data_IF_375124570825
#
_entry.id   IF_375124570825
#
_cell.length_a   1.000
_cell.length_b   1.000
_cell.length_c   1.000
_cell.angle_alpha   90.00
_cell.angle_beta   90.00
_cell.angle_gamma   90.00
#
_symmetry.space_group_name_H-M   'P 1'
#
loop_
_entity.id
_entity.type
_entity.pdbx_description
1 polymer ?
#
# COMPACT_ATOMS: atom_id res chain seq x y z
N UNK A 1 13.46 11.47 -7.95
CA UNK A 1 13.47 10.63 -8.93
C UNK A 1 11.90 10.30 -9.02
N UNK A 2 11.90 9.66 -10.81
CA UNK A 2 10.26 9.08 -11.13
C UNK A 2 10.81 7.89 -11.64
N UNK A 3 9.79 7.27 -12.51
CA UNK A 3 10.34 5.90 -13.27
C UNK A 3 8.74 5.23 -12.88
N UNK A 4 9.04 4.06 -13.34
CA UNK A 4 8.15 2.36 -12.34
C UNK A 4 8.87 1.58 -11.76
N UNK A 5 9.86 1.65 -11.75
CA UNK A 5 10.55 0.37 -11.31
C UNK A 5 10.92 1.25 -9.63
N UNK A 6 10.42 0.87 -8.65
CA UNK A 6 10.69 1.14 -6.96
C UNK A 6 12.01 0.79 -6.65
N UNK A 7 12.75 -0.45 -7.16
CA UNK A 7 13.70 -0.86 -6.80
C UNK A 7 14.72 0.11 -7.34
N UNK A 8 14.68 -0.15 -8.94
CA UNK A 8 16.00 1.09 -9.41
C UNK A 8 15.56 2.51 -9.06
N UNK A 9 14.79 3.00 -8.44
CA UNK A 9 14.33 4.43 -7.68
C UNK A 9 15.24 4.31 -6.25
N UNK A 10 14.96 3.45 -5.71
CA UNK A 10 15.74 2.85 -4.52
C UNK A 10 17.73 3.62 -4.66
N UNK A 11 18.14 2.54 -5.86
CA UNK A 11 19.35 2.56 -6.00
C UNK A 11 20.03 3.68 -6.69
N UNK A 12 18.64 4.83 -7.31
CA UNK A 12 19.33 5.79 -7.75
C UNK A 12 19.06 7.00 -7.03
N UNK A 13 18.46 6.82 -5.71
CA UNK A 13 18.28 8.15 -4.26
C UNK A 13 19.69 7.64 -3.41
N UNK A 14 20.09 6.04 -3.28
CA UNK A 14 21.65 5.89 -2.58
C UNK A 14 22.71 6.45 -3.51
N UNK A 15 22.40 6.07 -5.26
CA UNK A 15 23.97 6.57 -5.75
C UNK A 15 23.62 8.10 -5.71
N UNK A 16 22.69 8.98 -6.04
CA UNK A 16 22.29 10.54 -5.88
C UNK A 16 23.04 10.65 -4.23
N UNK A 17 23.05 9.91 -3.28
CA UNK A 17 23.53 10.21 -1.60
C UNK A 17 24.73 9.99 -1.81
N UNK A 18 25.20 9.37 -2.58
CA UNK A 18 26.92 9.08 -2.43
C UNK A 18 27.92 10.01 -3.36
N UNK A 19 26.88 10.49 -4.28
CA UNK A 19 27.82 11.22 -5.37
C UNK A 19 27.75 12.88 -4.66
N UNK A 20 26.94 13.28 -3.79
CA UNK A 20 26.71 14.23 -3.28
C UNK A 20 28.24 14.77 -2.54
N UNK A 21 28.80 15.62 -3.05
CA UNK A 21 30.23 16.45 -1.95
C UNK A 21 30.12 17.55 -1.61
N UNK A 22 29.87 17.85 -0.58
CA UNK A 22 29.86 19.43 -0.05
C UNK A 22 30.80 20.55 -0.97
N UNK A 23 30.72 22.01 -0.86
CA UNK A 23 29.01 22.21 -1.02
C UNK A 23 27.69 22.07 -2.19
N UNK A 24 28.06 20.59 -3.34
CA UNK A 24 27.37 20.66 -4.13
C UNK A 24 26.13 19.06 -3.51
N UNK A 25 25.62 19.99 -2.70
CA UNK A 25 24.40 19.01 -2.56
C UNK A 25 23.06 19.43 -2.55
N UNK A 26 21.97 18.74 -2.89
CA UNK A 26 21.06 18.90 -2.92
C UNK A 26 19.86 17.43 -2.10
N UNK A 27 18.31 17.95 -2.21
CA UNK A 27 17.26 17.40 -1.07
C UNK A 27 17.24 16.44 -2.55
N UNK A 28 16.85 15.28 -1.79
CA UNK A 28 16.00 14.41 -3.52
C UNK A 28 14.76 13.58 -2.60
N UNK A 29 14.04 13.55 -3.52
CA UNK A 29 12.40 12.74 -3.64
C UNK A 29 12.86 11.38 -3.84
N UNK A 30 12.56 10.12 -3.70
CA UNK A 30 12.26 9.39 -4.81
C UNK A 30 10.41 9.03 -4.42
N UNK A 31 10.20 9.36 -5.53
CA UNK A 31 8.65 8.65 -5.58
C UNK A 31 8.47 8.96 -7.06
N UNK A 32 8.48 7.11 -7.57
CA UNK A 32 8.86 6.08 -8.94
C UNK A 32 7.10 6.51 -9.39
N UNK A 33 6.64 7.04 -9.98
CA UNK A 33 4.81 7.03 -10.66
C UNK A 33 3.98 7.37 -9.69
N UNK A 34 4.91 7.96 -8.47
CA UNK A 34 3.52 7.90 -7.17
C UNK A 34 3.32 7.12 -6.55
N UNK A 35 4.03 5.95 -6.71
CA UNK A 35 3.87 4.58 -6.02
C UNK A 35 3.97 4.83 -4.22
N UNK A 36 5.07 5.39 -3.92
CA UNK A 36 5.35 5.80 -2.50
C UNK A 36 4.66 6.32 -1.85
N UNK A 37 4.20 7.80 -2.85
CA UNK A 37 3.36 8.92 -1.55
C UNK A 37 2.04 7.90 -1.68
N UNK A 38 1.37 7.25 -2.74
CA UNK A 38 0.23 6.49 -2.85
C UNK A 38 0.27 5.15 -2.20
N UNK A 39 0.94 4.56 -2.07
CA UNK A 39 1.15 3.28 -1.04
C UNK A 39 1.29 3.95 0.37
N UNK A 40 1.89 4.72 1.03
CA UNK A 40 2.35 5.57 2.05
C UNK A 40 0.97 5.84 2.63
N UNK A 41 0.13 6.70 1.70
CA UNK A 41 -1.36 7.01 2.11
C UNK A 41 -2.19 6.26 2.60
N UNK A 42 -2.24 5.12 1.68
CA UNK A 42 -3.59 3.90 1.73
C UNK A 42 -2.87 3.07 2.95
N UNK A 43 -1.64 2.64 2.93
CA UNK A 43 -1.36 2.56 4.42
C UNK A 43 -1.48 2.76 6.30
N UNK A 44 -0.73 4.18 5.82
CA UNK A 44 -1.41 4.91 6.90
C UNK A 44 -3.11 5.37 7.16
N UNK A 45 -4.16 5.41 6.07
CA UNK A 45 -5.09 5.40 5.93
C UNK A 45 -5.59 4.02 6.74
N UNK A 46 -5.64 3.02 6.47
CA UNK A 46 -5.82 1.58 6.62
C UNK A 46 -5.39 1.62 8.51
N UNK A 47 -4.18 1.82 8.90
CA UNK A 47 -3.28 2.23 10.01
C UNK A 47 -4.38 2.89 10.81
N UNK A 48 -4.99 4.18 10.51
CA UNK A 48 -6.38 4.74 11.27
C UNK A 48 -7.14 4.42 11.25
N UNK A 49 -8.53 3.87 10.61
CA UNK A 49 -9.44 2.72 10.56
C UNK A 49 -8.93 1.68 11.54
N UNK A 50 -8.17 0.90 11.96
CA UNK A 50 -7.81 0.02 12.55
C UNK A 50 -7.46 0.60 14.19
N UNK A 51 -6.72 1.44 14.31
CA UNK A 51 -6.74 2.43 15.92
C UNK A 51 -8.43 2.72 15.96
N UNK A 52 -8.85 3.50 14.96
CA UNK A 52 -10.26 4.27 15.55
C UNK A 52 -11.42 2.80 15.93
N UNK A 53 -11.34 1.95 14.67
CA UNK A 53 -12.72 0.64 15.00
C UNK A 53 -12.15 -0.27 15.47
N UNK A 54 -10.40 -0.76 15.61
CA UNK A 54 -10.64 -1.68 15.69
C UNK A 54 -9.64 -1.59 16.96
N UNK A 55 -9.53 -0.93 17.80
CA UNK A 55 -8.07 -0.49 18.77
C UNK A 55 -6.71 -1.08 18.81
N UNK A 56 -6.51 -1.13 17.04
CA UNK A 56 -4.69 -2.03 17.11
C UNK A 56 -4.35 -1.48 15.95
N UNK A 57 -3.41 -1.49 16.27
CA UNK A 57 -2.48 -1.02 14.90
C UNK A 57 -2.29 -2.36 13.64
N UNK A 58 -1.17 -1.99 12.72
CA UNK A 58 -0.61 -2.86 11.75
C UNK A 58 -0.14 -4.46 12.64
N UNK A 59 0.71 -3.96 13.62
CA UNK A 59 1.52 -4.88 14.27
C UNK A 59 0.52 -6.39 14.45
N UNK A 60 1.43 -7.56 13.51
CA UNK A 60 0.49 -8.97 13.81
C UNK A 60 -0.57 -9.04 12.72
N UNK A 61 -1.05 -7.84 12.26
CA UNK A 61 -2.02 -8.37 11.33
C UNK A 61 -1.86 -8.86 10.24
N UNK A 62 -2.59 -9.88 9.59
CA UNK A 62 -2.40 -10.33 8.28
C UNK A 62 -3.40 -9.52 7.39
N UNK A 63 -2.38 -9.29 6.41
CA UNK A 63 -2.52 -8.07 5.09
C UNK A 63 -2.42 -9.31 3.76
N UNK A 64 -3.29 -8.96 3.23
CA UNK A 64 -3.04 -9.66 1.05
C UNK A 64 -3.10 -8.13 0.68
N UNK A 65 -2.49 -8.19 0.01
CA UNK A 65 -2.41 -7.05 -1.25
C UNK A 65 -2.53 -7.37 -2.62
N UNK A 66 -3.58 -7.44 -3.30
CA UNK A 66 -4.20 -7.58 -4.50
C UNK A 66 -3.47 -6.46 -5.32
N UNK A 67 -2.72 -7.23 -6.55
CA UNK A 67 -2.43 -6.19 -7.41
C UNK A 67 -0.15 -6.16 -6.55
N UNK A 68 -0.16 -6.87 -5.82
CA UNK A 68 0.53 -6.54 -5.06
C UNK A 68 2.26 -6.93 -5.32
N UNK A 69 2.38 -6.97 -7.01
CA UNK A 69 3.74 -7.34 -8.03
C UNK A 69 3.77 -6.13 -8.98
N UNK A 70 2.39 -4.95 -8.64
CA UNK A 70 2.93 -3.66 -9.48
C UNK A 70 3.50 -2.75 -8.41
N UNK A 71 3.99 -1.60 -8.67
CA UNK A 71 4.50 -0.87 -7.75
C UNK A 71 4.30 -0.12 -6.66
N UNK A 72 2.69 0.30 -7.04
CA UNK A 72 1.87 0.68 -5.56
C UNK A 72 1.83 -0.44 -4.59
N UNK A 73 0.89 -1.92 -5.48
CA UNK A 73 0.93 -2.76 -4.24
C UNK A 73 2.38 -3.24 -4.08
N UNK A 74 3.36 -3.74 -4.37
CA UNK A 74 4.78 -3.73 -3.83
C UNK A 74 5.22 -2.82 -2.80
N UNK A 75 5.22 -1.73 -2.92
CA UNK A 75 5.17 -0.51 -2.34
C UNK A 75 4.55 -0.87 -0.76
N UNK A 76 3.26 -0.90 -0.94
CA UNK A 76 2.06 -0.90 0.19
C UNK A 76 2.54 -2.42 1.17
N UNK A 77 2.64 -3.06 0.39
CA UNK A 77 3.24 -4.39 1.20
C UNK A 77 4.41 -4.38 1.92
N UNK A 78 5.73 -3.83 1.22
CA UNK A 78 6.76 -3.41 1.93
C UNK A 78 6.62 -2.83 3.48
N UNK A 79 5.65 -1.31 2.86
CA UNK A 79 5.20 -0.65 4.12
C UNK A 79 4.77 -1.23 5.11
N UNK A 80 3.86 -2.03 4.92
CA UNK A 80 2.73 -2.85 5.75
C UNK A 80 4.06 -3.71 6.23
N UNK A 81 4.55 -4.59 5.67
CA UNK A 81 5.41 -5.42 6.50
C UNK A 81 6.31 -5.11 7.32
N UNK A 82 6.84 -3.73 7.17
CA UNK A 82 7.84 -2.88 8.10
C UNK A 82 7.19 -2.14 9.09
N UNK A 83 6.14 -2.44 8.74
CA UNK A 83 5.01 -1.78 10.60
C UNK A 83 4.44 -2.88 10.85
N UNK A 84 5.05 -4.25 11.02
CA UNK A 84 5.04 -5.51 11.67
C UNK A 84 3.73 -6.34 11.22
N UNK A 85 3.15 -6.19 9.93
CA UNK A 85 1.99 -7.00 9.42
C UNK A 85 2.44 -7.88 9.11
N UNK A 86 1.77 -9.33 9.05
CA UNK A 86 1.94 -10.21 7.82
C UNK A 86 1.60 -10.15 6.61
N UNK A 87 2.29 -9.76 5.99
CA UNK A 87 1.91 -9.55 4.58
C UNK A 87 2.40 -10.83 3.82
N UNK A 88 1.21 -10.83 2.74
CA UNK A 88 1.14 -11.37 1.29
C UNK A 88 0.71 -10.34 0.24
N UNK A 89 1.99 -10.60 -0.83
CA UNK A 89 1.46 -10.27 -2.10
C UNK A 89 1.24 -10.98 -2.92
N UNK A 90 0.33 -10.62 -4.06
CA UNK A 90 -0.88 -11.35 -4.87
C UNK A 90 -0.61 -11.13 -5.83
N UNK A 91 -0.25 -12.09 -7.17
CA UNK A 91 0.04 -11.69 -8.28
C UNK A 91 -1.15 -12.65 -8.95
N UNK A 92 -1.99 -12.72 -10.08
CA UNK A 92 -2.78 -12.90 -10.78
C UNK A 92 -2.37 -14.08 -12.32
N UNK A 93 -1.22 -13.98 -12.34
CA UNK A 93 -0.69 -14.48 -13.23
C UNK A 93 0.27 -15.89 -13.17
N UNK A 94 1.11 -15.41 -11.94
CA UNK A 94 2.78 -16.09 -11.97
C UNK A 94 2.75 -16.30 -10.46
N UNK A 95 2.87 -17.68 -9.81
CA UNK A 95 2.76 -17.53 -8.57
C UNK A 95 4.93 -17.43 -8.03
N UNK A 96 5.66 -18.02 -9.50
CA UNK A 96 7.23 -17.34 -9.75
C UNK A 96 7.30 -15.73 -9.56
N UNK A 97 6.31 -15.16 -10.47
CA UNK A 97 6.73 -13.99 -10.22
C UNK A 97 6.59 -13.11 -8.38
N UNK A 98 5.21 -13.71 -7.94
CA UNK A 98 4.85 -13.13 -6.74
C UNK A 98 6.21 -13.64 -5.79
N UNK A 99 6.59 -14.56 -5.74
CA UNK A 99 8.04 -15.18 -4.90
C UNK A 99 9.06 -14.73 -4.72
N UNK A 100 9.64 -14.30 -6.24
CA UNK A 100 10.80 -13.60 -6.75
C UNK A 100 10.43 -11.99 -6.42
N UNK A 101 9.32 -11.45 -6.53
CA UNK A 101 9.37 -9.67 -6.01
C UNK A 101 9.11 -9.88 -4.53
N UNK A 102 8.49 -10.98 -3.77
CA UNK A 102 8.85 -11.24 -2.08
C UNK A 102 10.62 -11.50 -1.77
N UNK A 103 10.92 -12.03 -2.18
CA UNK A 103 12.50 -12.67 -2.02
C UNK A 103 12.92 -11.01 -2.62
N UNK A 104 13.09 -10.97 -3.65
CA UNK A 104 14.21 -9.34 -3.79
C UNK A 104 13.65 -7.72 -3.10
N UNK A 105 12.68 -8.10 -2.97
CA UNK A 105 12.74 -6.45 -1.65
C UNK A 105 12.15 -7.37 -0.10
N UNK A 106 12.02 -8.17 0.32
CA UNK A 106 13.03 -8.59 1.64
C UNK A 106 14.25 -8.35 1.67
N UNK A 107 15.00 -8.86 0.62
CA UNK A 107 16.64 -8.34 0.45
C UNK A 107 16.61 -6.64 0.57
N UNK A 108 15.86 -6.06 -0.22
CA UNK A 108 16.36 -4.77 -0.60
C UNK A 108 16.07 -4.09 0.42
N UNK A 109 14.66 -4.16 1.48
CA UNK A 109 13.64 -3.29 2.21
C UNK A 109 14.38 -4.07 3.55
N UNK A 110 14.63 -5.25 3.84
CA UNK A 110 13.99 -5.84 5.00
C UNK A 110 12.85 -6.52 5.39
N UNK A 111 11.98 -6.08 4.63
CA UNK A 111 10.97 -6.56 5.09
C UNK A 111 10.45 -7.93 5.34
N UNK A 112 9.47 -9.08 5.33
CA UNK A 112 8.92 -9.75 5.14
C UNK A 112 7.77 -10.39 4.75
N UNK A 113 7.70 -10.10 3.29
CA UNK A 113 6.74 -10.16 2.39
C UNK A 113 6.82 -11.65 1.90
N UNK A 114 5.45 -12.34 1.79
CA UNK A 114 4.93 -13.42 1.43
C UNK A 114 4.13 -13.58 0.33
N UNK A 115 5.26 -14.06 -1.25
CA UNK A 115 4.46 -14.48 -1.99
C UNK A 115 3.33 -15.14 -2.69
N UNK A 116 2.02 -14.87 -3.61
CA UNK A 116 1.22 -16.08 -3.70
C UNK A 116 0.61 -15.99 -4.69
N UNK A 117 -0.44 -16.47 -5.17
CA UNK A 117 -1.09 -16.58 -6.58
C UNK A 117 -2.69 -17.00 -6.28
N UNK A 118 -3.30 -16.20 -7.29
CA UNK A 118 -5.05 -16.00 -7.42
C UNK A 118 -5.57 -15.33 -8.23
N UNK A 119 -6.10 -16.43 -8.93
CA UNK A 119 -7.01 -15.64 -10.45
C UNK A 119 -8.48 -16.28 -10.56
N UNK A 120 -8.72 -17.07 -9.68
CA UNK A 120 -10.07 -17.37 -9.30
C UNK A 120 -10.47 -16.34 -8.13
N UNK A 121 -11.73 -16.66 -8.12
CA UNK A 121 -12.63 -16.48 -7.08
C UNK A 121 -12.27 -16.72 -5.80
N UNK A 122 -12.39 -18.34 -6.04
CA UNK A 122 -11.88 -19.39 -4.88
C UNK A 122 -11.14 -19.48 -4.23
N UNK A 123 -9.56 -18.84 -4.80
CA UNK A 123 -8.51 -18.62 -4.62
C UNK A 123 -8.63 -16.94 -3.82
N UNK A 124 -9.15 -15.97 -4.27
CA UNK A 124 -9.54 -14.94 -3.24
C UNK A 124 -9.68 -15.03 -2.44
N UNK A 125 -11.13 -15.39 -2.16
CA UNK A 125 -11.90 -16.23 -1.11
C UNK A 125 -11.08 -17.01 -0.06
N UNK A 126 -10.34 -17.74 -0.47
CA UNK A 126 -9.29 -18.49 0.84
C UNK A 126 -8.29 -17.46 1.17
N UNK A 127 -7.71 -16.88 0.39
CA UNK A 127 -6.64 -15.36 1.16
C UNK A 127 -7.28 -15.11 2.22
N UNK A 128 -8.22 -14.19 1.56
CA UNK A 128 -9.03 -13.51 2.33
C UNK A 128 -9.81 -13.36 3.74
N UNK A 129 -9.72 -15.76 3.76
CA UNK A 129 -11.00 -15.99 4.98
C UNK A 129 -10.63 -15.42 6.12
N UNK A 130 -8.92 -15.27 6.24
CA UNK A 130 -8.22 -15.19 7.20
C UNK A 130 -7.76 -13.71 7.37
N UNK A 131 -7.57 -13.08 6.63
CA UNK A 131 -6.95 -11.52 6.37
C UNK A 131 -7.82 -10.45 7.55
N UNK A 132 -7.12 -10.01 7.93
CA UNK A 132 -7.28 -8.71 8.65
C UNK A 132 -7.68 -7.84 8.07
N UNK A 133 -6.53 -7.31 6.96
CA UNK A 133 -6.67 -5.95 6.32
C UNK A 133 -6.76 -6.76 4.94
N UNK A 134 -7.05 -6.32 3.46
CA UNK A 134 -7.16 -6.15 2.23
C UNK A 134 -6.17 -5.34 2.26
N UNK A 135 -5.54 -4.91 0.75
CA UNK A 135 -4.99 -4.02 -0.08
C UNK A 135 -5.09 -4.20 -1.80
N UNK A 136 -6.47 -3.34 -2.15
CA UNK A 136 -6.53 -3.76 -3.55
C UNK A 136 -5.59 -2.37 -4.48
N UNK A 137 -4.87 -2.87 -5.33
CA UNK A 137 -3.82 -2.05 -5.76
C UNK A 137 -3.54 -2.54 -7.68
N UNK A 138 -4.96 -3.14 -7.59
CA UNK A 138 -4.73 -3.47 -9.37
C UNK A 138 -5.03 -3.13 -9.86
N UNK A 139 -5.01 -3.13 -11.57
CA UNK A 139 -4.98 -2.50 -12.48
C UNK A 139 -6.65 -1.79 -12.59
N UNK A 140 -6.29 -0.26 -12.67
CA UNK A 140 -7.58 1.00 -12.81
C UNK A 140 -8.71 0.24 -13.62
N UNK A 141 -9.78 0.13 -13.26
CA UNK A 141 -11.11 -0.88 -13.99
C UNK A 141 -11.17 -2.16 -14.19
N UNK A 142 -10.78 -2.70 -13.00
CA UNK A 142 -10.45 -4.18 -12.52
C UNK A 142 -11.14 -4.37 -11.75
N UNK A 143 -12.37 -5.26 -11.47
CA UNK A 143 -12.85 -5.69 -10.04
C UNK A 143 -12.29 -7.45 -9.54
N UNK A 144 -11.07 -7.00 -8.31
CA UNK A 144 -10.47 -7.74 -7.72
C UNK A 144 -11.85 -8.94 -6.76
N UNK A 145 -12.13 -8.17 -6.08
CA UNK A 145 -13.00 -8.45 -4.80
C UNK A 145 -14.55 -8.11 -5.12
N UNK A 146 -15.58 -8.86 -5.45
CA UNK A 146 -17.07 -9.11 -5.94
C UNK A 146 -17.48 -9.62 -4.44
N UNK A 147 -18.64 -9.56 -4.23
CA UNK A 147 -19.60 -9.65 -3.07
C UNK A 147 -19.37 -11.32 -2.66
N UNK A 148 -19.35 -11.91 -3.42
CA UNK A 148 -19.09 -13.36 -3.08
C UNK A 148 -18.12 -13.80 -2.47
N UNK A 149 -17.22 -13.34 -2.93
CA UNK A 149 -15.51 -13.33 -2.06
C UNK A 149 -15.52 -12.62 -1.00
N UNK A 150 -16.30 -11.24 -0.75
CA UNK A 150 -16.02 -10.50 0.62
C UNK A 150 -17.02 -10.85 1.57
N UNK A 151 -17.67 -12.00 1.26
CA UNK A 151 -18.80 -12.73 1.90
C UNK A 151 -17.83 -13.85 2.50
N UNK A 152 -16.85 -14.67 2.21
CA UNK A 152 -16.11 -15.28 2.77
C UNK A 152 -15.05 -14.74 3.80
N UNK A 153 -14.47 -13.50 4.23
CA UNK A 153 -14.12 -13.06 4.97
C UNK A 153 -14.72 -13.11 6.17
N UNK A 154 -14.15 -13.99 7.23
CA UNK A 154 -14.33 -14.08 8.83
C UNK A 154 -13.86 -12.90 9.89
N UNK A 155 -12.67 -12.53 9.56
CA UNK A 155 -12.31 -11.62 10.50
C UNK A 155 -11.82 -10.49 9.81
N UNK A 156 -12.12 -10.20 8.82
CA UNK A 156 -11.63 -8.74 7.83
C UNK A 156 -12.12 -7.53 8.89
N UNK A 157 -11.32 -6.95 8.41
CA UNK A 157 -11.19 -5.14 9.78
C UNK A 157 -11.16 -4.03 8.62
N UNK A 158 -10.26 -4.10 7.78
CA UNK A 158 -10.34 -3.11 7.13
C UNK A 158 -9.93 -3.50 5.33
N UNK A 159 -10.38 -2.58 4.75
CA UNK A 159 -10.20 -3.05 2.92
C UNK A 159 -10.17 -1.36 2.64
N UNK A 160 -8.68 -1.40 1.73
CA UNK A 160 -8.27 -0.14 0.83
C UNK A 160 -8.28 -0.49 -0.52
N UNK A 161 -9.01 0.50 -1.23
CA UNK A 161 -9.17 0.31 -2.49
C UNK A 161 -8.55 1.53 -3.26
N UNK A 162 -7.57 1.97 -4.06
CA UNK A 162 -6.87 2.70 -4.96
C UNK A 162 -7.49 2.68 -6.48
N UNK A 163 -8.25 1.69 -6.55
CA UNK A 163 -9.13 1.82 -7.91
C UNK A 163 -9.51 2.71 -7.75
N UNK A 164 -9.76 4.40 -9.10
CA UNK A 164 -10.76 5.25 -9.04
C UNK A 164 -11.81 4.72 -10.41
N UNK A 165 -11.14 4.05 -11.15
CA UNK A 165 -11.80 3.73 -12.46
C UNK A 165 -13.00 2.52 -12.62
N UNK A 166 -14.09 3.01 -12.70
CA UNK A 166 -14.75 1.53 -12.53
C UNK A 166 -14.64 0.90 -13.51
N UNK A 167 -15.11 -0.57 -13.24
CA UNK A 167 -15.85 -1.13 -12.13
C UNK A 167 -14.24 -0.98 -10.69
N UNK A 168 -15.06 0.07 -10.10
CA UNK A 168 -13.81 -0.54 -8.61
C UNK A 168 -12.92 -1.88 -8.00
N UNK A 169 -12.02 -1.54 -7.52
CA UNK A 169 -11.30 -2.70 -7.15
C UNK A 169 -11.86 -3.70 -6.38
N UNK A 170 -12.80 -3.03 -5.61
CA UNK A 170 -13.40 -3.79 -4.47
C UNK A 170 -14.80 -3.16 -4.35
N UNK A 171 -15.96 -4.34 -4.75
CA UNK A 171 -17.45 -4.59 -4.63
C UNK A 171 -17.88 -3.34 -3.29
N UNK A 172 -18.68 -2.35 -3.34
CA UNK A 172 -19.48 -2.01 -2.31
C UNK A 172 -18.58 -0.91 -1.54
N UNK A 173 -17.22 -0.47 -1.61
CA UNK A 173 -16.52 0.55 -1.51
C UNK A 173 -16.69 1.65 -2.54
N UNK A 174 -17.00 2.95 -2.34
CA UNK A 174 -17.31 3.76 -2.77
C UNK A 174 -16.05 5.18 -2.81
N UNK A 175 -15.37 5.84 -3.89
CA UNK A 175 -14.56 6.29 -4.39
C UNK A 175 -14.06 6.98 -3.10
N UNK A 176 -14.81 8.00 -2.32
CA UNK A 176 -14.78 8.78 -0.75
C UNK A 176 -14.90 8.26 0.23
N UNK A 177 -15.34 7.11 0.51
CA UNK A 177 -15.22 6.53 1.82
C UNK A 177 -14.24 6.09 2.59
N UNK A 178 -14.01 6.81 3.70
CA UNK A 178 -13.20 6.52 4.55
C UNK A 178 -13.48 6.18 5.99
N UNK A 179 -13.15 4.62 6.33
CA UNK A 179 -13.34 3.83 7.12
C UNK A 179 -15.56 3.70 6.83
N UNK A 180 -15.81 3.73 5.92
CA UNK A 180 -17.78 3.37 5.31
C UNK A 180 -17.70 1.66 6.19
N UNK A 181 -19.16 1.41 6.01
CA UNK A 181 -18.93 -0.09 6.89
C UNK A 181 -19.24 -0.83 5.22
N UNK A 182 -18.52 -2.09 5.36
CA UNK A 182 -18.12 -2.39 4.28
C UNK A 182 -19.56 -3.72 3.87
N UNK A 183 -20.27 -3.73 3.07
CA UNK A 183 -21.40 -3.99 3.17
C UNK A 183 -21.63 -5.49 2.71
N UNK A 184 -20.92 -5.71 2.02
CA UNK A 184 -20.34 -7.18 1.07
C UNK A 184 -19.76 -8.01 2.20
N UNK A 185 -18.84 -7.85 3.47
CA UNK A 185 -18.57 -8.60 4.00
C UNK A 185 -19.28 -9.22 4.92
N UNK A 186 -20.34 -9.94 5.10
CA UNK A 186 -21.29 -10.18 5.94
C UNK A 186 -20.92 -11.08 7.17
N UNK A 187 -19.66 -11.95 6.87
CA UNK A 187 -19.32 -12.57 7.93
C UNK A 187 -18.00 -12.17 9.00
N UNK A 188 -17.78 -10.87 8.22
CA UNK A 188 -16.88 -9.75 9.44
C UNK A 188 -18.11 -8.16 9.17
N UNK A 189 -18.77 -7.97 10.06
CA UNK A 189 -19.98 -6.95 10.24
C UNK A 189 -19.21 -5.93 10.32
N UNK A 190 -17.96 -5.92 11.38
CA UNK A 190 -17.34 -4.66 11.92
C UNK A 190 -16.37 -3.82 10.66
N UNK A 191 -16.39 -4.55 9.44
CA UNK A 191 -15.31 -4.41 8.35
C UNK A 191 -15.75 -3.14 7.72
N UNK A 192 -14.04 -2.02 7.75
CA UNK A 192 -14.81 -1.08 6.68
C UNK A 192 -14.15 -0.66 5.39
N UNK A 193 -14.50 -0.19 4.83
CA UNK A 193 -13.88 0.10 3.13
C UNK A 193 -13.11 1.80 3.37
N UNK A 194 -12.49 1.89 2.35
CA UNK A 194 -11.23 3.15 2.26
C UNK A 194 -11.52 3.18 0.58
N UNK A 195 -11.83 3.99 0.32
CA UNK A 195 -11.71 4.42 -1.62
C UNK A 195 -10.72 5.10 -1.90
N UNK A 196 -10.58 4.85 -3.28
CA UNK A 196 -9.22 5.83 -3.96
C UNK A 196 -9.29 7.31 -3.83
N UNK A 197 -10.45 7.93 -4.29
CA UNK A 197 -10.09 9.29 -3.73
C UNK A 197 -9.76 9.79 -2.15
N UNK A 198 -10.52 8.93 -0.74
CA UNK A 198 -9.87 9.07 -0.40
C UNK A 198 -8.44 9.36 0.18
N UNK A 199 -8.10 7.97 0.12
CA UNK A 199 -6.27 7.77 -0.21
C UNK A 199 -5.87 9.32 -0.84
N UNK A 200 -6.21 9.16 -2.26
CA UNK A 200 -6.00 10.36 -3.49
C UNK A 200 -5.70 11.87 -2.16
N UNK A 201 -6.73 12.27 -1.07
CA UNK A 201 -6.34 13.61 -0.84
C UNK A 201 -5.57 13.36 0.31
N UNK A 202 -5.32 12.23 0.78
CA UNK A 202 -4.21 11.42 2.16
C UNK A 202 -2.60 11.84 1.22
N UNK A 203 -2.74 11.38 -0.44
CA UNK A 203 -1.47 11.39 -1.33
C UNK A 203 -1.24 12.46 -1.84
N UNK A 204 -2.04 13.32 -2.27
CA UNK A 204 -2.08 14.83 -2.26
C UNK A 204 -1.50 16.11 -1.59
N UNK A 205 -1.85 15.61 -0.13
CA UNK A 205 -0.83 16.20 1.04
C UNK A 205 0.20 16.08 1.14
N UNK A 206 0.42 14.64 1.06
CA UNK A 206 1.16 13.96 1.63
C UNK A 206 3.06 14.78 0.53
N UNK A 207 2.11 14.25 -0.88
CA UNK A 207 3.70 15.15 -1.87
C UNK A 207 3.81 16.26 -1.77
N UNK A 208 2.67 17.55 -1.11
CA UNK A 208 2.83 18.91 -0.94
C UNK A 208 4.49 18.76 -0.37
N UNK A 209 3.84 18.43 1.39
CA UNK A 209 4.47 18.19 2.30
C UNK A 209 5.77 18.08 2.08
N UNK A 210 6.22 16.79 1.03
CA UNK A 210 7.38 16.11 1.46
C UNK A 210 8.28 17.15 0.29
N UNK A 211 7.42 17.63 -0.80
CA UNK A 211 8.25 18.43 -1.83
C UNK A 211 8.71 19.72 -1.13
N UNK A 212 7.72 20.28 -0.19
CA UNK A 212 8.30 21.61 0.51
C UNK A 212 9.31 21.19 1.55
N UNK A 213 9.40 20.10 2.65
CA UNK A 213 10.63 19.93 3.07
C UNK A 213 12.27 19.63 2.26
N UNK A 214 11.94 19.61 1.30
CA UNK A 214 13.28 19.49 0.25
C UNK A 214 13.50 20.94 -0.31
N UNK A 215 12.74 22.08 -0.10
CA UNK A 215 12.97 23.56 0.30
C UNK A 215 13.03 24.16 1.62
N UNK A 216 12.73 23.83 2.85
CA UNK A 216 12.14 24.29 4.17
C UNK A 216 13.83 23.87 4.76
N UNK A 217 14.25 22.23 4.15
CA UNK A 217 15.21 22.01 5.31
C UNK A 217 17.20 22.64 4.95
N UNK A 218 17.81 22.90 5.78
CA UNK A 218 18.66 23.52 5.38
C UNK A 218 19.80 23.00 5.32
N UNK A 219 20.00 21.25 5.49
CA UNK A 219 20.39 20.28 5.30
C UNK A 219 19.78 19.48 4.21
N UNK A 220 20.99 18.60 3.29
CA UNK A 220 19.97 18.08 2.17
C UNK A 220 19.43 16.95 2.77
N UNK A 221 18.09 16.68 2.25
CA UNK A 221 17.40 15.04 2.88
C UNK A 221 17.16 14.53 1.97
N UNK A 222 16.97 12.98 1.82
CA UNK A 222 17.19 12.17 0.89
C UNK A 222 16.12 11.15 1.53
N UNK A 223 14.13 11.51 0.39
CA UNK A 223 13.15 11.01 1.21
C UNK A 223 13.22 9.69 0.29
N UNK A 224 12.32 8.93 0.57
CA UNK A 224 12.09 7.71 0.25
C UNK A 224 10.37 7.21 1.15
N UNK A 225 10.30 5.63 0.57
CA UNK A 225 8.76 5.36 1.59
C UNK A 225 8.83 5.54 2.66
N UNK A 226 9.83 5.42 3.54
CA UNK A 226 9.73 5.19 5.01
C UNK A 226 9.74 6.64 5.41
N UNK A 227 9.81 7.75 4.63
CA UNK A 227 9.66 9.16 4.97
C UNK A 227 8.45 9.81 4.85
N UNK A 228 8.33 8.88 3.81
CA UNK A 228 6.43 9.17 3.10
C UNK A 228 5.50 8.39 4.60
N UNK A 229 5.43 7.81 4.38
CA UNK A 229 4.60 6.50 5.63
C UNK A 229 4.80 7.23 7.32
N UNK A 230 6.36 7.93 7.50
CA UNK A 230 5.93 8.86 9.06
C UNK A 230 5.11 9.77 8.44
N UNK A 231 5.32 10.98 7.41
CA UNK A 231 4.34 11.85 7.12
C UNK A 231 2.93 11.53 6.97
N UNK A 232 2.62 10.63 6.64
CA UNK A 232 1.83 10.15 6.01
C UNK A 232 0.61 9.51 7.42
N UNK A 233 1.33 9.15 8.32
CA UNK A 233 0.54 8.68 9.51
C UNK A 233 0.31 10.32 10.22
N UNK A 234 1.11 11.87 10.14
CA UNK A 234 0.62 12.80 10.62
C UNK A 234 -0.64 13.44 10.21
N UNK A 235 -0.90 13.28 9.00
CA UNK A 235 -1.66 13.97 7.88
C UNK A 235 -3.27 13.18 8.00
N UNK A 236 -3.35 12.21 8.39
CA UNK A 236 -4.76 10.84 8.53
C UNK A 236 -5.27 11.27 9.79
#
# INVERSE_FOLDING_TARGET
IGGRDIGLAMDMLDAAKKAMVPPFVVSVLADPSGAFTTAAALVASVEKQLLEKHRRGLKDCRAVVFGGTGPVGLATGVIASLAGAHTTIVDHLSIEVALQKADEYNHLCGSLLHGTYASSDADKARLISHADIVFCAAKAGVEVLNADVLADAQQLKVVGDVNAVPPLGVEGIKRMDNGAPLKYATNSPSAVGIGALAVGNVKYQLQNRLLALLLETEEPVYLDFRDAFQKARELV
#
